data_IF_567021073554
#
_entry.id   IF_567021073554
#
_cell.length_a   1.000
_cell.length_b   1.000
_cell.length_c   1.000
_cell.angle_alpha   90.00
_cell.angle_beta   90.00
_cell.angle_gamma   90.00
#
_symmetry.space_group_name_H-M   'P 1'
#
loop_
_entity.id
_entity.type
_entity.pdbx_description
1 polymer ?
#
# COMPACT_ATOMS: atom_id res chain seq x y z
N UNK A 1 -17.85 -7.67 6.80
CA UNK A 1 -17.52 -7.17 5.13
C UNK A 1 -16.84 -6.12 4.49
N UNK A 2 -17.20 -4.74 4.94
CA UNK A 2 -16.69 -3.42 4.32
C UNK A 2 -15.15 -2.97 5.89
N UNK A 3 -14.92 -3.48 6.65
CA UNK A 3 -14.24 -3.14 7.60
C UNK A 3 -12.68 -4.13 7.59
N UNK A 4 -13.53 -5.32 7.23
CA UNK A 4 -12.11 -6.47 6.89
C UNK A 4 -11.27 -5.77 5.62
N UNK A 5 -12.27 -5.72 4.88
CA UNK A 5 -11.93 -5.03 3.44
C UNK A 5 -11.24 -3.90 3.93
N UNK A 6 -11.03 -2.86 4.49
CA UNK A 6 -10.64 -1.90 5.15
C UNK A 6 -9.54 -1.73 5.76
N UNK A 7 -9.09 -2.96 6.63
CA UNK A 7 -8.32 -3.14 7.03
C UNK A 7 -7.13 -4.38 6.44
N UNK A 8 -7.34 -5.26 5.30
CA UNK A 8 -6.68 -5.48 4.38
C UNK A 8 -5.78 -4.74 3.59
N UNK A 9 -6.61 -3.83 2.84
CA UNK A 9 -5.94 -2.32 2.32
C UNK A 9 -5.08 -2.06 2.74
N UNK A 10 -5.17 -1.96 4.26
CA UNK A 10 -3.95 -0.89 5.10
C UNK A 10 -3.14 -2.04 5.17
N UNK A 11 -3.09 -3.11 5.26
CA UNK A 11 -2.43 -4.03 5.59
C UNK A 11 -1.51 -4.08 4.13
N UNK A 12 -2.10 -4.22 2.98
CA UNK A 12 -1.11 -3.95 1.70
C UNK A 12 -0.25 -2.87 1.67
N UNK A 13 -1.04 -1.53 1.95
CA UNK A 13 -0.43 -0.76 1.94
C UNK A 13 0.45 -0.35 2.77
N UNK A 14 0.51 -0.93 3.74
CA UNK A 14 1.98 -1.01 4.92
C UNK A 14 3.00 -2.06 4.33
N UNK A 15 2.87 -3.20 3.34
CA UNK A 15 4.21 -3.81 2.82
C UNK A 15 4.38 -3.23 1.86
N UNK A 16 3.73 -2.39 1.32
CA UNK A 16 4.28 -1.67 -0.24
C UNK A 16 5.41 -0.26 0.53
N UNK A 17 5.10 -0.02 2.03
CA UNK A 17 6.01 1.10 2.57
C UNK A 17 6.91 0.26 2.77
N UNK A 18 7.10 -1.04 3.54
CA UNK A 18 8.05 -1.65 3.59
C UNK A 18 8.97 -2.08 2.89
N UNK A 19 8.53 -2.53 1.94
CA UNK A 19 9.49 -2.60 0.23
C UNK A 19 9.84 -1.29 0.06
N UNK A 20 9.35 0.05 -0.20
CA UNK A 20 10.22 0.93 -0.09
C UNK A 20 11.17 1.33 0.37
N UNK A 21 11.57 1.02 2.12
CA UNK A 21 12.02 1.20 2.74
C UNK A 21 13.44 0.12 3.01
N UNK A 22 13.25 -1.22 2.46
CA UNK A 22 14.58 -1.92 2.22
C UNK A 22 14.64 -1.40 0.84
N UNK A 23 14.34 -1.42 -0.24
CA UNK A 23 14.82 -1.21 -1.57
C UNK A 23 14.29 -2.55 -2.76
N UNK A 24 14.63 -2.21 -3.93
CA UNK A 24 14.21 -2.99 -4.44
C UNK A 24 15.14 -4.23 -4.12
N UNK A 25 14.75 -5.57 -4.50
CA UNK A 25 14.99 -7.31 -4.55
C UNK A 25 14.23 -7.43 -6.07
N UNK A 26 15.27 -8.41 -6.49
CA UNK A 26 15.26 -9.01 -7.64
C UNK A 26 14.15 -9.03 -8.38
N UNK A 27 12.85 -9.39 -7.29
CA UNK A 27 11.64 -10.01 -7.48
C UNK A 27 10.99 -8.79 -7.64
N UNK A 28 10.97 -7.56 -6.93
CA UNK A 28 10.24 -6.57 -7.06
C UNK A 28 11.30 -5.00 -7.60
N UNK A 29 12.19 -5.71 -8.59
CA UNK A 29 13.10 -4.43 -9.12
C UNK A 29 11.62 -3.73 -10.39
N UNK A 30 10.98 -4.62 -10.84
CA UNK A 30 9.93 -3.95 -11.85
C UNK A 30 8.99 -3.05 -11.18
N UNK A 31 8.49 -2.96 -9.66
CA UNK A 31 7.78 -2.20 -9.43
C UNK A 31 8.72 -0.40 -9.04
N UNK A 32 9.91 -0.64 -9.45
CA UNK A 32 10.65 0.60 -9.46
C UNK A 32 11.03 1.21 -10.42
N UNK A 33 10.63 -0.06 -11.77
CA UNK A 33 11.05 0.57 -13.22
C UNK A 33 11.00 2.24 -13.07
N UNK A 34 10.08 2.56 -13.36
CA UNK A 34 9.82 4.08 -13.14
C UNK A 34 10.23 5.09 -12.00
N UNK A 35 11.11 4.52 -11.00
CA UNK A 35 11.65 4.98 -10.01
C UNK A 35 10.09 4.91 -8.85
N UNK A 36 10.62 5.80 -7.55
CA UNK A 36 10.06 4.99 -6.15
C UNK A 36 8.91 5.65 -6.43
N UNK A 37 8.43 6.82 -7.09
CA UNK A 37 7.00 7.47 -6.80
C UNK A 37 5.65 6.71 -7.32
N UNK A 38 5.39 6.19 -7.82
CA UNK A 38 4.39 4.98 -8.47
C UNK A 38 3.98 4.07 -7.12
N UNK A 39 4.95 3.52 -6.23
CA UNK A 39 5.19 2.83 -5.37
C UNK A 39 4.68 3.65 -4.32
N UNK A 40 4.89 4.63 -3.74
CA UNK A 40 5.00 5.34 -3.10
C UNK A 40 3.34 6.22 -2.90
N UNK A 41 2.81 6.21 -4.31
CA UNK A 41 1.64 6.75 -4.80
C UNK A 41 0.42 5.64 -4.35
N UNK A 42 1.01 4.43 -4.91
CA UNK A 42 0.06 3.21 -4.48
C UNK A 42 0.15 2.80 -3.59
N UNK A 43 1.05 3.05 -2.25
CA UNK A 43 0.60 3.20 -1.19
C UNK A 43 -0.31 3.73 -0.73
N UNK A 44 -0.39 5.21 -0.75
CA UNK A 44 -0.52 5.81 -0.06
C UNK A 44 -2.36 5.62 -0.67
N UNK A 45 -2.29 5.60 -2.00
CA UNK A 45 -3.79 4.88 -2.33
C UNK A 45 -4.54 3.92 -1.36
N UNK A 46 -3.94 3.24 -1.36
CA UNK A 46 -4.17 1.92 -0.52
C UNK A 46 -4.29 2.33 1.18
N UNK A 47 -3.57 2.86 1.64
CA UNK A 47 -3.73 3.03 2.93
C UNK A 47 -4.66 4.48 2.78
N UNK A 48 -5.09 5.20 2.34
CA UNK A 48 -6.12 6.41 2.25
C UNK A 48 -7.27 5.47 2.14
N UNK A 49 -7.52 4.92 0.87
CA UNK A 49 -9.14 4.31 0.78
C UNK A 49 -9.23 2.97 1.97
N UNK A 50 -8.38 2.72 2.54
CA UNK A 50 -8.33 1.36 3.73
C UNK A 50 -8.80 2.26 4.61
N UNK A 51 -8.26 3.24 5.25
CA UNK A 51 -8.89 3.96 6.51
C UNK A 51 -9.85 4.67 6.43
N UNK A 52 -10.48 5.03 4.93
CA UNK A 52 -11.23 6.11 5.05
C UNK A 52 -12.55 4.60 5.36
N UNK A 53 -12.43 3.53 4.19
CA UNK A 53 -13.51 2.10 4.67
C UNK A 53 -13.32 1.69 5.98
N UNK A 54 -12.38 1.53 6.79
CA UNK A 54 -12.46 1.26 8.15
C UNK A 54 -13.49 2.19 8.75
N UNK A 55 -13.05 3.60 8.55
CA UNK A 55 -13.49 4.45 9.75
C UNK A 55 -14.86 5.31 9.15
N UNK A 56 -15.40 5.21 8.39
CA UNK A 56 -16.36 5.32 7.86
C UNK A 56 -17.89 4.21 8.49
N UNK A 57 -17.10 2.91 8.77
CA UNK A 57 -17.85 1.51 9.42
C UNK A 57 -17.55 1.60 10.87
N UNK A 58 -17.29 2.47 11.32
CA UNK A 58 -17.36 2.42 13.09
C UNK A 58 -18.62 3.22 12.98
#
# INVERSE_FOLDING_TARGET
MKKVIGIILIVIGACLAFIMKMGPAEETVWMFTYGIWPVIIAALILLITGLSLYNRNR
#
